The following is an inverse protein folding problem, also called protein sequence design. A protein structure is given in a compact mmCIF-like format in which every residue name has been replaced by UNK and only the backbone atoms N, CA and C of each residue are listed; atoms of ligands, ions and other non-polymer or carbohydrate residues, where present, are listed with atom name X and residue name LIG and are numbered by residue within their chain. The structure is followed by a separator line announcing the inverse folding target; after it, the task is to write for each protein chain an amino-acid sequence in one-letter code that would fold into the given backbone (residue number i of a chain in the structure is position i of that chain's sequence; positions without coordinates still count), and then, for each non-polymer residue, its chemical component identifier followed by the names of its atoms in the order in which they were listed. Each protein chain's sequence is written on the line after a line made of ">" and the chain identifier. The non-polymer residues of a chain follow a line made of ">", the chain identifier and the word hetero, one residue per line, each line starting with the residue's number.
data_IF_307386690092
#
_entry.id   IF_307386690092
#
_cell.length_a   1.000
_cell.length_b   1.000
_cell.length_c   1.000
_cell.angle_alpha   90.00
_cell.angle_beta   90.00
_cell.angle_gamma   90.00
#
_symmetry.space_group_name_H-M   'P 1'
#
loop_
_entity.id
_entity.type
_entity.pdbx_description
1 polymer ?
#
# COMPACT_ATOMS: atom_id res chain seq x y z
N UNK A 1 -36.13 32.28 -35.37
CA UNK A 1 -35.02 31.65 -33.99
C UNK A 1 -33.71 31.43 -34.90
N UNK A 2 -32.39 32.06 -34.38
CA UNK A 2 -31.01 31.25 -35.10
C UNK A 2 -30.68 31.06 -33.85
N UNK A 3 -30.37 29.34 -33.64
CA UNK A 3 -29.37 29.02 -32.70
C UNK A 3 -27.73 29.32 -32.57
N UNK A 4 -27.86 29.95 -31.22
CA UNK A 4 -26.32 30.64 -30.93
C UNK A 4 -25.49 29.13 -31.09
N UNK A 5 -24.52 29.57 -31.70
CA UNK A 5 -23.42 28.12 -31.75
C UNK A 5 -22.46 28.58 -30.64
N UNK A 6 -22.11 28.13 -29.53
CA UNK A 6 -21.49 27.88 -28.28
C UNK A 6 -20.50 27.43 -28.95
N UNK A 7 -19.41 28.30 -29.82
CA UNK A 7 -18.25 27.55 -29.76
C UNK A 7 -17.08 27.65 -29.06
N UNK A 8 -16.93 26.12 -28.03
CA UNK A 8 -15.79 26.38 -27.06
C UNK A 8 -14.49 26.06 -27.92
N UNK A 9 -13.83 27.23 -27.88
CA UNK A 9 -12.80 27.56 -28.51
C UNK A 9 -11.86 25.95 -27.46
N UNK A 10 -11.67 25.33 -28.28
CA UNK A 10 -10.35 24.48 -27.53
C UNK A 10 -9.26 25.47 -27.64
N UNK A 11 -8.78 25.59 -26.48
CA UNK A 11 -7.09 26.00 -26.26
C UNK A 11 -6.04 25.32 -27.00
N UNK A 12 -5.01 25.77 -27.57
CA UNK A 12 -4.31 24.55 -27.79
C UNK A 12 -3.78 24.09 -26.58
N UNK A 13 -3.41 22.63 -26.61
CA UNK A 13 -2.49 22.73 -25.56
C UNK A 13 -1.11 23.28 -25.78
N UNK A 14 -1.14 23.48 -24.19
CA UNK A 14 -0.23 24.63 -23.53
C UNK A 14 1.46 23.69 -24.17
N UNK A 15 2.05 24.29 -24.68
CA UNK A 15 3.34 23.45 -25.16
C UNK A 15 3.92 23.42 -24.17
N UNK A 16 4.45 21.71 -23.94
CA UNK A 16 5.02 21.14 -22.74
C UNK A 16 6.09 21.87 -22.08
N UNK A 17 6.12 23.16 -22.07
CA UNK A 17 7.49 23.50 -20.71
C UNK A 17 8.43 22.47 -20.38
N UNK A 18 9.33 22.47 -20.72
CA UNK A 18 10.01 21.53 -20.07
C UNK A 18 9.63 21.56 -18.63
N UNK A 19 8.92 20.94 -17.75
CA UNK A 19 8.44 21.15 -16.32
C UNK A 19 10.08 20.58 -15.46
N UNK A 20 10.75 20.85 -14.56
CA UNK A 20 11.51 20.26 -14.12
C UNK A 20 11.03 18.71 -13.76
N UNK A 21 12.16 18.05 -13.79
CA UNK A 21 11.59 16.96 -13.22
C UNK A 21 11.89 16.31 -11.87
N UNK A 22 10.34 15.81 -11.43
CA UNK A 22 10.17 15.82 -9.71
C UNK A 22 11.14 14.79 -9.79
N UNK A 23 11.61 15.54 -8.04
CA UNK A 23 12.84 14.67 -7.10
C UNK A 23 12.30 13.40 -6.76
N UNK A 24 12.94 12.79 -6.77
CA UNK A 24 12.18 11.02 -5.66
C UNK A 24 13.17 10.70 -5.17
N UNK A 25 13.04 10.45 -3.80
CA UNK A 25 14.20 9.66 -3.23
C UNK A 25 12.96 8.10 -3.05
N UNK A 26 13.58 7.13 -3.38
CA UNK A 26 13.45 5.21 -2.81
C UNK A 26 14.01 5.11 -1.81
N UNK A 27 13.31 4.94 -0.82
CA UNK A 27 13.26 4.21 0.47
C UNK A 27 12.78 2.22 0.54
N UNK A 28 14.61 1.26 0.18
CA UNK A 28 13.72 0.55 -0.27
C UNK A 28 14.09 -0.58 -1.61
N UNK A 29 14.93 -1.08 -2.08
CA UNK A 29 15.58 -1.48 -3.16
C UNK A 29 15.26 -2.95 -3.66
N UNK A 30 14.41 -3.52 -2.71
CA UNK A 30 13.55 -4.93 -2.73
C UNK A 30 13.10 -5.14 -4.22
N UNK A 31 11.64 -6.61 -4.45
CA UNK A 31 11.57 -6.45 -5.60
C UNK A 31 10.41 -5.42 -5.94
N UNK A 32 10.11 -4.40 -5.18
CA UNK A 32 8.76 -3.85 -5.46
C UNK A 32 9.74 -2.61 -6.19
N UNK A 33 10.65 -2.19 -4.67
CA UNK A 33 11.57 -1.21 -4.94
C UNK A 33 12.41 -0.80 -6.50
N UNK A 34 12.94 -1.97 -6.68
CA UNK A 34 13.61 -2.24 -8.29
C UNK A 34 12.68 -1.94 -9.16
N UNK A 35 11.44 -2.43 -9.07
CA UNK A 35 10.24 -2.74 -9.68
C UNK A 35 9.78 -1.12 -10.37
N UNK A 36 10.21 -0.41 -8.98
CA UNK A 36 10.05 0.90 -8.89
C UNK A 36 11.04 2.06 -10.21
N UNK A 37 12.57 1.66 -9.30
CA UNK A 37 13.52 1.93 -10.10
C UNK A 37 13.55 1.69 -11.89
N UNK A 38 13.54 0.85 -11.63
CA UNK A 38 12.94 0.27 -13.39
C UNK A 38 12.28 1.37 -14.35
N UNK A 39 11.35 1.62 -13.86
CA UNK A 39 10.40 2.94 -14.30
C UNK A 39 10.98 4.46 -14.35
N UNK A 40 11.35 4.54 -13.39
CA UNK A 40 11.64 6.12 -12.83
C UNK A 40 12.91 6.53 -13.62
N UNK A 41 13.80 5.80 -13.43
CA UNK A 41 15.52 6.02 -14.03
C UNK A 41 15.52 6.49 -15.73
N UNK A 42 14.75 5.41 -16.55
CA UNK A 42 14.33 5.55 -17.91
C UNK A 42 13.22 6.97 -17.80
N UNK A 43 13.02 7.47 -17.27
CA UNK A 43 11.10 8.43 -17.36
C UNK A 43 12.13 10.11 -17.21
N UNK A 44 12.04 10.73 -17.77
CA UNK A 44 12.63 12.39 -18.04
C UNK A 44 12.03 12.98 -17.23
N UNK A 45 10.52 13.03 -16.79
CA UNK A 45 9.86 13.40 -15.77
C UNK A 45 10.11 13.25 -14.53
N UNK A 46 11.29 12.31 -14.01
CA UNK A 46 11.53 12.49 -12.96
C UNK A 46 13.51 12.04 -12.71
N UNK A 47 13.65 12.74 -11.03
CA UNK A 47 15.44 12.83 -10.94
C UNK A 47 15.08 11.85 -9.61
N UNK A 48 15.92 10.35 -10.05
CA UNK A 48 16.13 9.66 -8.43
C UNK A 48 17.07 10.58 -7.84
N UNK A 49 16.84 10.95 -6.42
CA UNK A 49 18.01 11.77 -5.71
C UNK A 49 18.69 10.73 -4.67
N UNK A 50 18.34 10.16 -4.72
CA UNK A 50 19.08 9.07 -3.82
C UNK A 50 17.60 7.59 -3.41
N UNK A 51 18.84 6.57 -3.07
CA UNK A 51 17.77 5.22 -3.03
C UNK A 51 18.65 4.66 -1.13
N UNK A 52 17.74 4.73 -0.18
CA UNK A 52 18.07 4.25 1.01
C UNK A 52 17.95 2.48 0.88
N UNK A 53 18.78 1.89 1.78
CA UNK A 53 19.22 0.69 1.55
C UNK A 53 19.97 0.23 3.06
N UNK A 54 19.75 -0.62 3.02
CA UNK A 54 20.76 -1.09 4.72
C UNK A 54 22.07 -1.43 4.52
N UNK A 55 22.62 -1.98 3.31
CA UNK A 55 23.60 -2.01 2.66
C UNK A 55 24.08 -1.40 1.12
N UNK A 56 24.31 -0.50 1.08
CA UNK A 56 24.80 0.56 -0.15
C UNK A 56 25.91 0.23 -0.70
N UNK A 57 26.69 -0.81 -0.37
CA UNK A 57 27.36 -1.48 -1.37
C UNK A 57 27.75 -2.87 -1.81
N UNK A 58 26.03 -3.41 -1.60
CA UNK A 58 25.63 -4.80 -2.08
C UNK A 58 25.18 -4.74 -3.51
N UNK A 59 26.30 -5.37 -4.22
CA UNK A 59 25.87 -5.83 -5.44
C UNK A 59 24.44 -6.08 -5.53
N UNK A 60 24.04 -5.15 -7.02
CA UNK A 60 22.78 -5.46 -7.00
C UNK A 60 22.50 -5.75 -8.60
N UNK A 61 21.64 -7.09 -9.19
CA UNK A 61 21.49 -7.51 -10.32
C UNK A 61 19.75 -7.55 -10.71
N UNK A 62 19.24 -5.97 -11.85
CA UNK A 62 18.22 -6.26 -11.64
C UNK A 62 18.12 -5.80 -12.81
N UNK A 63 17.46 -7.01 -14.30
CA UNK A 63 17.34 -6.23 -15.40
C UNK A 63 16.81 -5.07 -15.60
N UNK A 64 18.05 -4.49 -16.82
CA UNK A 64 16.95 -3.49 -16.97
C UNK A 64 17.85 -2.42 -16.12
N UNK A 65 18.63 -2.17 -15.23
CA UNK A 65 18.93 -1.16 -14.60
C UNK A 65 20.20 -1.61 -13.99
N UNK A 66 21.06 -0.12 -15.10
CA UNK A 66 22.60 0.02 -14.50
C UNK A 66 22.54 0.53 -13.46
N UNK A 67 23.04 -0.18 -12.09
CA UNK A 67 23.22 0.11 -11.00
C UNK A 67 24.46 0.34 -10.72
N UNK A 68 25.44 0.63 -11.46
CA UNK A 68 26.91 1.00 -11.47
C UNK A 68 26.54 2.72 -11.77
N UNK A 69 25.74 2.79 -12.83
CA UNK A 69 25.62 4.75 -12.93
C UNK A 69 25.17 5.15 -11.85
N UNK A 70 24.58 4.38 -11.15
CA UNK A 70 23.54 4.96 -9.65
C UNK A 70 24.03 4.97 -8.51
N UNK A 71 25.47 4.24 -8.49
CA UNK A 71 25.72 3.67 -7.20
C UNK A 71 26.04 4.85 -5.86
N UNK A 72 26.02 6.48 -6.68
CA UNK A 72 26.86 7.26 -5.17
C UNK A 72 25.08 8.10 -4.70
N UNK A 73 24.13 6.96 -5.21
CA UNK A 73 23.03 7.24 -4.99
C UNK A 73 22.49 6.77 -3.81
N UNK A 74 23.42 6.20 -3.96
CA UNK A 74 22.61 4.50 -2.42
C UNK A 74 23.45 5.16 -1.10
N UNK A 75 22.23 5.39 0.04
CA UNK A 75 22.52 5.68 1.34
C UNK A 75 22.64 4.73 2.41
N UNK A 76 22.81 4.41 3.42
CA UNK A 76 22.18 3.85 4.62
C UNK A 76 21.33 4.74 5.59
N UNK A 77 21.82 5.89 5.06
CA UNK A 77 21.17 7.49 6.27
C UNK A 77 20.14 7.88 5.59
N UNK A 78 18.91 8.02 6.58
CA UNK A 78 18.15 8.72 6.51
C UNK A 78 17.91 10.15 6.08
N UNK A 79 18.86 10.67 6.78
CA UNK A 79 18.86 11.81 6.80
C UNK A 79 19.80 12.19 5.96
N UNK A 80 20.66 12.01 5.12
CA UNK A 80 21.61 11.87 3.42
C UNK A 80 20.29 12.16 2.67
N UNK A 81 19.16 10.68 2.51
CA UNK A 81 18.12 10.79 1.46
C UNK A 81 17.73 11.89 1.49
N UNK A 82 17.17 12.75 2.88
CA UNK A 82 16.23 13.86 3.22
C UNK A 82 17.02 15.08 2.42
N UNK A 83 18.43 15.23 2.95
CA UNK A 83 19.13 16.25 2.63
C UNK A 83 19.33 16.50 1.02
N UNK A 84 18.73 15.47 0.05
CA UNK A 84 19.22 15.64 -1.39
C UNK A 84 17.99 16.36 -1.74
N UNK A 85 17.00 16.94 -0.79
CA UNK A 85 15.91 17.72 -0.48
C UNK A 85 15.07 17.10 -1.94
N UNK A 86 14.35 15.68 -1.78
CA UNK A 86 13.48 15.49 -2.83
C UNK A 86 12.22 16.50 -2.67
N UNK A 87 11.27 16.33 -3.62
CA UNK A 87 9.89 16.55 -3.81
C UNK A 87 8.87 15.08 -3.17
N UNK A 88 9.66 14.19 -3.50
CA UNK A 88 8.51 12.85 -2.96
C UNK A 88 9.84 11.96 -2.44
N UNK A 89 9.21 11.27 -1.19
CA UNK A 89 10.00 9.97 -1.07
C UNK A 89 9.15 8.77 -1.39
N UNK A 90 9.35 7.98 -1.69
CA UNK A 90 8.60 6.22 -1.98
C UNK A 90 8.83 5.79 -1.05
N UNK A 91 8.48 5.69 0.30
CA UNK A 91 9.01 4.22 1.47
C UNK A 91 8.11 2.58 1.36
N UNK A 92 8.96 2.19 1.00
CA UNK A 92 9.06 0.57 0.46
C UNK A 92 10.13 -0.37 1.10
N UNK A 93 10.13 0.34 2.67
CA UNK A 93 10.41 -0.84 3.80
C UNK A 93 10.04 -1.69 3.86
N UNK A 94 10.45 -2.87 4.53
CA UNK A 94 10.03 -3.95 4.82
C UNK A 94 9.57 -3.61 6.75
N UNK A 95 10.36 -2.69 7.55
CA UNK A 95 10.39 -2.65 8.52
C UNK A 95 9.41 -1.60 8.83
N UNK A 96 8.67 -1.76 10.01
CA UNK A 96 7.27 -0.58 10.46
C UNK A 96 8.15 0.46 10.76
N UNK A 97 8.80 0.13 11.98
CA UNK A 97 9.39 1.76 12.57
C UNK A 97 10.26 2.77 12.19
N UNK A 98 11.02 2.16 11.02
CA UNK A 98 12.11 2.75 10.13
C UNK A 98 11.03 3.09 8.87
N UNK A 99 10.33 2.71 8.74
CA UNK A 99 9.27 3.53 7.77
C UNK A 99 8.29 4.43 8.22
N UNK A 100 7.69 4.43 9.18
CA UNK A 100 7.09 5.15 9.94
C UNK A 100 8.15 6.09 10.51
N UNK A 101 9.38 6.33 10.87
CA UNK A 101 9.90 7.24 11.40
C UNK A 101 10.53 7.92 10.38
N UNK A 102 10.94 7.19 9.07
CA UNK A 102 11.07 8.06 7.69
C UNK A 102 9.85 8.86 7.01
N UNK A 103 8.87 8.34 7.27
CA UNK A 103 7.89 8.86 7.30
C UNK A 103 7.55 10.16 7.71
N UNK A 104 7.27 10.12 8.84
CA UNK A 104 6.92 11.71 9.58
C UNK A 104 8.32 12.26 9.42
N UNK A 105 9.61 12.22 9.28
CA UNK A 105 10.71 12.53 8.90
C UNK A 105 10.70 13.54 7.62
N UNK A 106 10.14 12.79 6.47
CA UNK A 106 9.56 13.17 5.11
C UNK A 106 8.83 14.56 5.36
N UNK A 107 7.27 14.39 6.10
CA UNK A 107 6.49 15.34 6.28
C UNK A 107 6.81 16.25 7.21
N UNK A 108 7.36 16.24 8.02
CA UNK A 108 7.88 17.26 9.12
C UNK A 108 8.47 18.51 7.98
N UNK A 109 9.50 17.94 7.03
CA UNK A 109 9.75 18.87 5.82
C UNK A 109 9.04 19.07 4.93
N UNK A 110 7.81 19.23 5.01
CA UNK A 110 7.10 19.25 3.62
C UNK A 110 7.20 18.25 2.39
N UNK A 111 7.83 17.20 2.14
CA UNK A 111 8.21 16.50 1.49
C UNK A 111 6.97 15.33 1.27
N UNK A 112 6.55 15.26 0.17
CA UNK A 112 5.41 14.41 -0.44
C UNK A 112 5.75 12.91 0.29
N UNK A 113 5.13 12.14 0.52
CA UNK A 113 5.07 10.76 1.05
C UNK A 113 4.15 9.56 0.02
N UNK A 114 4.72 8.81 -0.51
CA UNK A 114 3.72 7.71 -0.94
C UNK A 114 4.45 6.15 -0.37
N UNK A 115 3.52 5.65 0.25
CA UNK A 115 4.11 4.42 0.88
C UNK A 115 3.18 2.94 0.75
N UNK A 116 4.28 1.98 0.59
CA UNK A 116 3.74 0.83 0.40
C UNK A 116 3.73 0.16 1.62
N UNK A 117 4.18 0.75 2.55
CA UNK A 117 4.31 0.19 4.10
C UNK A 117 2.82 -0.12 4.87
N UNK A 118 2.25 -0.77 4.95
CA UNK A 118 0.97 -1.12 5.79
C UNK A 118 0.92 -0.94 7.03
N UNK A 119 2.37 -1.44 7.71
CA UNK A 119 2.54 -1.60 9.67
C UNK A 119 2.82 -0.14 9.45
N UNK A 120 3.41 0.36 8.59
CA UNK A 120 4.33 1.95 8.85
C UNK A 120 3.19 2.54 9.28
N UNK A 121 2.08 3.15 8.18
CA UNK A 121 1.14 3.83 8.36
C UNK A 121 0.05 3.11 9.06
N UNK A 122 -0.07 1.63 9.67
CA UNK A 122 -1.14 1.37 10.61
C UNK A 122 -0.71 2.09 12.34
N UNK A 123 0.53 2.34 12.36
CA UNK A 123 1.08 2.76 13.49
C UNK A 123 0.23 3.78 13.89
N UNK A 124 0.24 5.05 13.53
CA UNK A 124 -0.77 5.97 13.94
C UNK A 124 -1.30 6.91 12.13
N UNK A 125 -2.03 6.53 11.71
CA UNK A 125 -2.47 7.41 10.36
C UNK A 125 -3.04 8.70 10.55
N UNK A 126 -3.69 8.75 11.83
CA UNK A 126 -4.36 9.90 11.97
C UNK A 126 -3.36 10.98 12.49
N UNK A 127 -2.38 10.81 13.23
CA UNK A 127 -0.78 11.90 13.49
C UNK A 127 -0.20 12.31 11.96
N UNK A 128 -0.03 11.24 10.83
CA UNK A 128 0.53 11.41 9.82
C UNK A 128 -0.39 12.12 9.22
N UNK A 129 -1.62 11.75 8.48
CA UNK A 129 -2.46 13.09 8.08
C UNK A 129 -2.36 14.37 8.58
N UNK A 130 -2.59 14.59 9.75
CA UNK A 130 -2.24 15.91 10.29
C UNK A 130 -0.78 16.24 10.29
N UNK A 131 -0.08 15.86 10.54
CA UNK A 131 1.49 16.30 10.08
C UNK A 131 1.23 16.53 8.56
N UNK A 132 1.02 16.04 7.73
CA UNK A 132 1.09 15.93 5.80
C UNK A 132 0.42 17.51 5.97
N UNK A 133 -0.92 17.58 6.52
CA UNK A 133 -1.67 18.94 6.33
C UNK A 133 -1.12 20.14 7.06
N UNK A 134 -0.37 19.95 8.26
CA UNK A 134 0.47 20.62 9.02
C UNK A 134 1.80 21.64 8.35
N UNK A 135 1.85 20.61 7.23
CA UNK A 135 3.04 20.74 6.85
C UNK A 135 2.99 21.10 5.22
N UNK A 136 2.24 21.12 5.05
CA UNK A 136 1.17 20.99 3.25
C UNK A 136 2.03 20.30 2.13
N UNK A 137 2.22 19.41 3.05
CA UNK A 137 2.70 17.78 2.37
C UNK A 137 1.21 16.84 1.99
N UNK A 138 1.88 16.21 1.26
CA UNK A 138 0.70 15.05 0.67
C UNK A 138 1.25 13.61 1.38
N UNK A 139 0.22 12.58 1.81
CA UNK A 139 0.38 11.61 2.19
C UNK A 139 -0.48 10.27 1.43
N UNK A 140 -0.20 9.77 0.49
CA UNK A 140 -0.80 8.45 -0.31
C UNK A 140 0.14 7.00 0.20
N UNK A 141 -1.03 6.04 0.18
CA UNK A 141 -0.91 4.69 0.79
C UNK A 141 -1.59 3.52 0.19
N UNK A 142 -2.08 3.75 -1.05
CA UNK A 142 -3.21 2.81 -1.97
C UNK A 142 -2.80 1.80 -1.69
N UNK A 143 -1.19 1.78 -1.98
CA UNK A 143 -0.39 0.58 -2.19
C UNK A 143 -0.13 -0.20 -0.97
N UNK A 144 -0.35 0.51 -0.03
CA UNK A 144 -0.18 -0.37 1.26
C UNK A 144 -1.61 -1.26 1.38
N UNK A 145 -2.29 -0.42 0.75
CA UNK A 145 -3.95 -1.26 0.76
C UNK A 145 -4.22 -2.15 -0.34
N UNK A 146 -4.31 -3.61 -0.43
CA UNK A 146 -4.58 -3.96 -1.30
C UNK A 146 -3.76 -4.24 -3.03
N UNK A 147 -2.39 -3.79 -2.73
CA UNK A 147 -1.33 -3.83 -3.82
C UNK A 147 -1.70 -3.40 -5.10
N UNK A 148 -1.96 -3.40 -5.93
CA UNK A 148 -2.81 -3.15 -7.40
C UNK A 148 -4.29 -3.17 -7.29
N UNK A 149 -5.25 -3.30 -6.70
CA UNK A 149 -6.20 -3.29 -6.32
C UNK A 149 -7.18 -1.71 -5.92
N UNK A 150 -7.64 -0.98 -6.39
CA UNK A 150 -8.14 0.69 -6.21
C UNK A 150 -8.78 0.57 -4.95
N UNK A 151 -8.74 -0.10 -3.75
CA UNK A 151 -9.76 -0.12 -2.43
C UNK A 151 -9.64 0.92 -1.82
N UNK A 152 -8.78 2.18 -1.91
CA UNK A 152 -8.72 3.29 -1.04
C UNK A 152 -9.53 4.48 -2.11
N UNK A 153 -9.53 4.49 -3.01
CA UNK A 153 -10.05 5.26 -4.83
C UNK A 153 -11.21 4.78 -4.47
N UNK A 154 -11.80 3.68 -4.94
CA UNK A 154 -13.43 2.81 -4.69
C UNK A 154 -14.03 3.32 -3.55
N UNK A 155 -13.31 3.16 -1.77
CA UNK A 155 -13.74 3.87 -0.86
C UNK A 155 -13.86 5.68 -0.68
N UNK A 156 -13.42 6.05 -1.51
CA UNK A 156 -13.20 7.68 -1.57
C UNK A 156 -14.01 8.16 -2.59
N UNK A 157 -14.24 7.62 -3.68
CA UNK A 157 -15.21 7.61 -4.91
C UNK A 157 -17.21 7.22 -4.34
N UNK A 158 -17.06 6.15 -3.31
CA UNK A 158 -18.55 5.97 -2.93
C UNK A 158 -18.60 7.31 -1.36
N UNK A 159 -17.37 7.49 -0.48
CA UNK A 159 -17.49 8.85 0.13
C UNK A 159 -18.24 10.13 -0.57
N UNK A 160 -17.61 10.55 -1.76
CA UNK A 160 -17.93 11.35 -2.08
C UNK A 160 -19.21 11.48 -3.39
N UNK A 161 -19.81 10.00 -3.12
CA UNK A 161 -21.28 9.58 -3.67
C UNK A 161 -22.19 10.08 -2.28
N UNK A 162 -22.13 9.26 -1.26
CA UNK A 162 -22.50 9.94 -0.02
C UNK A 162 -21.90 9.62 1.19
N UNK A 163 -22.70 9.09 2.38
CA UNK A 163 -21.97 8.67 3.53
C UNK A 163 -21.89 7.56 3.70
N UNK A 164 -20.71 6.27 3.86
CA UNK A 164 -20.44 5.18 4.00
C UNK A 164 -20.87 4.54 5.62
N UNK A 165 -21.70 4.08 5.47
CA UNK A 165 -22.63 3.12 6.90
C UNK A 165 -21.84 1.40 7.09
N UNK A 166 -20.92 0.94 6.23
CA UNK A 166 -20.02 -0.12 6.22
C UNK A 166 -19.12 -0.32 4.87
N UNK A 167 -18.32 -1.12 5.04
CA UNK A 167 -17.58 -1.95 3.93
C UNK A 167 -17.34 -3.54 4.10
N UNK A 168 -17.29 -4.27 3.20
CA UNK A 168 -16.66 -5.78 3.00
C UNK A 168 -16.06 -5.88 1.83
N UNK A 169 -14.52 -6.48 1.66
CA UNK A 169 -14.00 -6.71 1.46
C UNK A 169 -13.05 -8.02 1.21
N UNK A 170 -12.68 -9.08 0.01
CA UNK A 170 -11.32 -9.56 0.34
C UNK A 170 -10.46 -8.86 0.52
N UNK A 171 -9.43 -9.61 1.41
CA UNK A 171 -8.25 -8.02 2.18
C UNK A 171 -7.06 -8.89 2.06
N UNK A 172 -6.68 -10.24 1.89
CA UNK A 172 -5.42 -11.17 1.71
C UNK A 172 -5.86 -12.32 0.16
N UNK A 173 -4.85 -11.55 -0.57
CA UNK A 173 -4.11 -12.66 -1.08
C UNK A 173 -3.81 -14.20 -1.45
N UNK A 174 -3.00 -14.24 -0.10
CA UNK A 174 -2.24 -15.44 0.02
C UNK A 174 -3.11 -16.44 0.84
N UNK A 175 -4.01 -16.34 1.77
CA UNK A 175 -5.21 -17.02 2.47
C UNK A 175 -6.50 -17.65 1.41
N UNK A 176 -6.84 -16.25 0.74
CA UNK A 176 -8.04 -16.81 -0.63
C UNK A 176 -7.27 -17.73 -1.81
N UNK A 177 -5.83 -17.32 -2.23
CA UNK A 177 -5.08 -18.54 -2.81
C UNK A 177 -5.43 -20.15 -2.23
N UNK A 178 -4.94 -20.08 -1.05
CA UNK A 178 -5.02 -21.44 -0.64
C UNK A 178 -6.50 -21.64 0.00
N UNK A 179 -7.44 -21.00 -0.40
CA UNK A 179 -8.54 -21.90 0.45
C UNK A 179 -9.02 -22.11 -1.09
N UNK A 180 -8.94 -21.66 -2.46
CA UNK A 180 -8.71 -22.20 -3.59
C UNK A 180 -8.37 -23.23 -4.01
N UNK A 181 -7.47 -23.76 -3.52
CA UNK A 181 -6.43 -25.19 -3.30
C UNK A 181 -7.23 -26.39 -2.77
N UNK A 182 -7.59 -25.88 -1.54
CA UNK A 182 -7.88 -26.38 0.16
C UNK A 182 -9.91 -27.45 -1.07
N UNK A 183 -10.22 -26.19 -1.47
CA UNK A 183 -11.48 -26.99 -2.50
C UNK A 183 -11.31 -27.75 -3.60
N UNK A 184 -10.05 -27.56 -3.88
CA UNK A 184 -9.73 -28.11 -5.33
C UNK A 184 -9.34 -29.59 -4.86
N UNK A 185 -9.49 -29.90 -3.54
CA UNK A 185 -8.72 -30.96 -2.53
C UNK A 185 -7.26 -31.04 -2.05
N UNK A 186 -6.44 -30.34 -2.35
CA UNK A 186 -5.38 -29.93 -1.39
C UNK A 186 -5.56 -30.51 -0.27
N UNK A 187 -4.38 -30.59 0.16
CA UNK A 187 -3.90 -30.17 1.82
C UNK A 187 -3.87 -28.79 2.10
N UNK A 188 -3.43 -28.43 3.32
CA UNK A 188 -2.94 -27.20 3.99
C UNK A 188 -1.48 -26.95 3.51
N UNK A 189 -0.71 -27.69 3.80
CA UNK A 189 0.90 -27.99 3.03
C UNK A 189 1.06 -27.49 2.25
N UNK A 190 0.11 -28.62 0.95
CA UNK A 190 0.19 -28.41 -0.23
C UNK A 190 -0.18 -27.07 -1.02
N UNK A 191 -1.55 -26.93 -0.69
CA UNK A 191 -1.84 -25.30 -0.71
C UNK A 191 -0.67 -24.05 -0.58
N UNK A 192 -0.30 -24.40 0.96
CA UNK A 192 0.83 -23.33 1.46
C UNK A 192 1.77 -23.55 0.32
N UNK A 193 2.64 -24.63 0.11
CA UNK A 193 3.40 -24.58 -0.46
C UNK A 193 3.38 -24.26 -2.47
N UNK A 194 2.35 -24.49 -3.03
CA UNK A 194 1.65 -23.76 -4.30
C UNK A 194 1.75 -21.95 -3.90
N UNK A 195 1.27 -21.69 -2.67
CA UNK A 195 1.09 -20.16 -2.36
C UNK A 195 2.82 -19.74 -2.39
N UNK A 196 3.43 -19.99 -1.68
CA UNK A 196 4.37 -19.91 -2.03
C UNK A 196 5.81 -19.89 -3.42
N UNK A 197 5.27 -20.89 -4.21
CA UNK A 197 5.82 -21.08 -5.36
C UNK A 197 5.32 -20.18 -6.71
N UNK A 198 4.13 -20.06 -5.97
CA UNK A 198 3.25 -18.67 -6.75
C UNK A 198 3.96 -16.78 -6.38
N UNK A 199 4.68 -17.08 -5.34
CA UNK A 199 5.17 -15.86 -4.43
C UNK A 199 3.75 -15.35 -3.97
N UNK A 200 2.72 -15.93 -3.65
CA UNK A 200 1.51 -14.96 -2.84
C UNK A 200 1.48 -15.12 -1.48
N UNK A 201 2.85 -16.15 -0.81
CA UNK A 201 3.27 -16.51 0.52
C UNK A 201 4.72 -16.56 0.70
N UNK A 202 4.87 -15.64 1.78
CA UNK A 202 6.57 -15.46 2.23
C UNK A 202 7.00 -17.10 3.04
N UNK A 203 8.11 -16.90 3.80
CA UNK A 203 8.27 -18.04 4.28
C UNK A 203 7.69 -18.30 5.39
N UNK A 204 6.98 -16.81 6.28
CA UNK A 204 6.62 -16.95 7.66
C UNK A 204 5.05 -16.59 6.98
N UNK A 205 4.29 -17.56 6.78
CA UNK A 205 2.94 -16.81 6.36
C UNK A 205 1.88 -16.45 7.45
N UNK A 206 2.35 -17.03 8.95
CA UNK A 206 1.73 -16.74 9.84
C UNK A 206 0.71 -15.27 10.28
N UNK A 207 1.16 -14.05 9.93
CA UNK A 207 0.63 -12.62 9.54
C UNK A 207 -0.68 -13.03 8.31
N UNK A 208 -0.68 -14.14 7.36
CA UNK A 208 -1.62 -13.92 6.17
C UNK A 208 -2.89 -14.87 7.24
N UNK A 209 -2.08 -16.42 7.44
CA UNK A 209 -2.82 -17.22 7.68
C UNK A 209 -3.70 -16.70 9.08
N UNK A 210 -3.24 -16.19 10.15
CA UNK A 210 -4.20 -16.10 11.22
C UNK A 210 -4.73 -14.55 10.90
N UNK A 211 -4.62 -13.97 10.03
CA UNK A 211 -5.41 -13.14 9.48
C UNK A 211 -4.76 -11.31 10.32
N UNK A 212 -3.29 -11.65 10.76
CA UNK A 212 -2.97 -10.27 11.03
C UNK A 212 -3.17 -8.99 10.11
N UNK A 213 -2.49 -9.45 8.62
CA UNK A 213 -2.94 -8.82 7.08
C UNK A 213 -3.98 -8.19 7.51
N UNK A 214 -5.11 -8.77 6.86
CA UNK A 214 -6.34 -8.65 6.50
C UNK A 214 -6.91 -7.86 7.91
N UNK A 215 -6.59 -7.13 8.96
CA UNK A 215 -6.91 -6.73 9.88
C UNK A 215 -5.98 -5.71 10.17
N UNK A 216 -4.60 -5.51 9.36
CA UNK A 216 -4.20 -4.19 9.44
C UNK A 216 -4.85 -3.10 8.10
N UNK A 217 -5.15 -3.99 7.12
CA UNK A 217 -5.85 -3.51 5.57
C UNK A 217 -7.41 -2.80 6.52
N UNK A 218 -8.16 -3.42 7.29
CA UNK A 218 -9.52 -2.76 7.66
C UNK A 218 -9.12 -1.90 8.75
N UNK A 219 -8.01 -1.85 9.44
CA UNK A 219 -7.93 -0.47 10.17
C UNK A 219 -7.68 0.48 9.26
N UNK A 220 -6.91 0.54 8.12
CA UNK A 220 -6.72 1.89 7.17
C UNK A 220 -7.76 2.17 6.61
N UNK A 221 -8.81 0.90 6.22
CA UNK A 221 -9.63 1.16 5.27
C UNK A 221 -10.67 1.95 6.16
N UNK A 222 -10.87 1.67 7.63
CA UNK A 222 -11.68 1.86 8.24
C UNK A 222 -11.31 3.48 8.25
N UNK A 223 -10.40 3.51 9.03
CA UNK A 223 -9.54 4.88 8.94
C UNK A 223 -9.82 5.90 8.08
N UNK A 224 -9.72 5.72 6.61
CA UNK A 224 -10.48 6.45 5.74
C UNK A 224 -12.19 6.28 5.32
N UNK A 225 -12.89 5.63 5.62
CA UNK A 225 -14.42 5.67 5.74
C UNK A 225 -14.55 6.61 6.57
N UNK A 226 -13.99 6.38 8.10
CA UNK A 226 -14.73 6.59 8.71
C UNK A 226 -14.22 8.05 9.91
N UNK A 227 -12.58 8.27 9.34
CA UNK A 227 -11.70 9.32 10.40
C UNK A 227 -11.35 8.29 11.78
N UNK A 228 -11.43 7.28 11.80
CA UNK A 228 -11.16 6.17 12.45
C UNK A 228 -11.06 5.09 12.62
N UNK A 229 -9.80 4.41 13.30
CA UNK A 229 -9.33 2.87 13.14
C UNK A 229 -9.72 2.33 14.37
N UNK A 230 -10.40 0.80 14.02
CA UNK A 230 -10.71 0.21 15.58
C UNK A 230 -9.11 -0.17 15.90
N UNK A 231 -9.44 -0.54 17.31
CA UNK A 231 -8.03 -1.33 17.48
C UNK A 231 -7.65 -2.36 16.84
N UNK A 232 -6.59 -2.87 16.63
CA UNK A 232 -5.99 -4.03 15.36
C UNK A 232 -5.96 -5.37 16.25
N UNK A 233 -5.78 -5.33 17.99
CA UNK A 233 -5.75 -5.88 18.79
C UNK A 233 -6.69 -6.65 19.41
N UNK A 234 -7.80 -5.71 18.93
CA UNK A 234 -9.37 -6.30 19.57
C UNK A 234 -10.30 -6.50 18.17
N UNK A 235 -9.64 -6.41 17.31
CA UNK A 235 -10.45 -7.03 15.81
C UNK A 235 -10.61 -8.44 15.48
N UNK A 236 -12.06 -9.57 16.08
CA UNK A 236 -11.35 -10.58 15.73
C UNK A 236 -11.42 -10.84 14.91
N UNK A 237 -10.76 -12.39 14.70
CA UNK A 237 -9.55 -13.35 13.60
C UNK A 237 -10.39 -14.71 13.50
N UNK A 238 -10.47 -14.88 12.21
CA UNK A 238 -11.08 -16.35 12.24
C UNK A 238 -9.59 -16.89 11.41
N UNK A 239 -8.29 -17.89 11.56
CA UNK A 239 -7.63 -18.44 11.25
C UNK A 239 -7.92 -19.29 10.26
N UNK A 240 -6.68 -19.71 9.20
CA UNK A 240 -7.06 -20.88 8.36
C UNK A 240 -5.96 -21.72 9.01
N UNK A 241 -6.18 -22.85 9.59
CA UNK A 241 -5.00 -23.48 9.94
C UNK A 241 -5.77 -24.96 9.49
N UNK A 242 -4.60 -26.37 9.50
CA UNK A 242 -5.17 -27.38 8.93
C UNK A 242 -5.93 -27.96 9.67
N UNK A 243 -6.36 -28.17 10.83
CA UNK A 243 -6.92 -28.83 11.49
C UNK A 243 -8.71 -28.13 11.32
N UNK A 244 -8.94 -27.55 10.63
CA UNK A 244 -10.13 -26.45 10.07
C UNK A 244 -10.26 -26.54 8.74
N UNK A 245 -10.93 -27.36 8.35
CA UNK A 245 -11.65 -27.67 6.93
C UNK A 245 -12.41 -26.27 6.60
N UNK A 246 -12.26 -25.33 6.17
CA UNK A 246 -13.77 -24.31 6.13
C UNK A 246 -14.32 -24.85 4.99
N UNK A 247 -15.95 -24.41 4.55
CA UNK A 247 -16.50 -24.70 3.87
C UNK A 247 -15.90 -24.69 2.56
N UNK A 248 -16.69 -25.68 1.26
CA UNK A 248 -16.35 -25.01 -0.01
C UNK A 248 -16.78 -23.72 -0.56
N UNK A 249 -16.14 -23.13 -1.24
CA UNK A 249 -16.12 -21.79 -1.76
C UNK A 249 -16.05 -20.90 -0.59
N UNK A 250 -15.87 -21.31 1.13
CA UNK A 250 -14.79 -19.69 1.72
C UNK A 250 -14.20 -19.04 1.24
N UNK A 251 -14.12 -17.57 1.41
CA UNK A 251 -13.28 -16.50 1.69
C UNK A 251 -12.93 -15.92 2.83
N UNK A 252 -12.12 -15.69 2.68
CA UNK A 252 -11.32 -14.36 4.08
C UNK A 252 -11.95 -13.34 3.97
N UNK A 253 -12.85 -12.51 4.24
CA UNK A 253 -13.15 -11.21 4.01
C UNK A 253 -13.19 -10.50 5.28
N UNK A 254 -12.93 -9.10 5.16
CA UNK A 254 -12.66 -8.38 6.52
C UNK A 254 -13.81 -7.45 6.17
N UNK A 255 -14.89 -7.27 6.96
CA UNK A 255 -15.97 -6.37 7.36
C UNK A 255 -15.57 -5.45 8.53
N UNK A 256 -15.98 -3.81 7.91
CA UNK A 256 -16.20 -2.68 8.74
C UNK A 256 -17.21 -2.05 8.81
N UNK A 257 -17.94 -2.12 10.10
CA UNK A 257 -19.30 -1.14 10.01
C UNK A 257 -19.24 -0.07 10.86
N UNK A 258 -20.19 1.18 10.81
CA UNK A 258 -20.08 2.32 11.97
C UNK A 258 -21.42 1.89 12.90
N UNK A 259 -21.29 1.47 14.18
CA UNK A 259 -22.74 0.91 14.96
C UNK A 259 -22.47 2.12 16.08
N UNK A 260 -23.69 1.98 16.57
CA UNK A 260 -23.88 2.56 18.22
C UNK A 260 -23.08 2.41 18.98
N UNK A 261 -22.31 3.87 19.26
CA UNK A 261 -20.87 3.38 20.14
C UNK A 261 -19.51 3.39 19.71
N UNK A 262 -19.64 3.46 17.76
CA UNK A 262 -18.49 3.12 17.85
C UNK A 262 -18.34 2.53 16.11
N UNK A 263 -17.00 1.64 15.81
CA UNK A 263 -17.00 0.84 14.82
C UNK A 263 -16.86 -0.66 15.23
N UNK A 264 -17.54 -1.66 14.63
CA UNK A 264 -17.67 -3.14 14.66
C UNK A 264 -16.77 -3.39 13.25
N UNK A 265 -15.43 -4.09 13.76
CA UNK A 265 -14.64 -4.67 12.21
C UNK A 265 -13.86 -6.20 12.94
N UNK A 266 -14.46 -6.93 11.72
CA UNK A 266 -14.17 -8.53 12.02
C UNK A 266 -12.74 -8.85 10.88
N UNK A 267 -12.34 -10.18 10.77
CA UNK A 267 -12.02 -11.10 9.68
C UNK A 267 -12.38 -12.19 10.01
N UNK A 268 -13.08 -13.02 8.90
CA UNK A 268 -14.27 -13.95 8.82
C UNK A 268 -13.92 -14.68 7.75
N UNK A 269 -14.20 -16.55 7.98
CA UNK A 269 -14.21 -17.05 6.02
C UNK A 269 -15.48 -17.40 6.21
N UNK A 270 -16.11 -16.62 5.09
CA UNK A 270 -17.41 -16.92 4.50
C UNK A 270 -17.70 -18.16 3.35
N UNK A 271 -18.43 -18.56 3.09
CA UNK A 271 -18.69 -18.93 2.16
C UNK A 271 -19.78 -17.98 1.31
N UNK A 272 -19.86 -17.90 0.38
CA UNK A 272 -20.46 -17.15 -0.82
C UNK A 272 -21.80 -17.66 -0.39
N UNK A 273 -22.78 -16.44 -0.21
CA UNK A 273 -24.24 -16.85 -0.45
C UNK A 273 -24.99 -17.09 1.27
N UNK A 274 -23.90 -16.93 2.84
CA UNK A 274 -24.62 -17.00 3.85
C UNK A 274 -24.95 -15.51 4.52
#
# INVERSE_FOLDING_TARGET
>A
MRPTRIGARCEPPVPATALAPIRVAVAGCGVVGAGVLSRLLPDPRFEVTGVLVRSPDRVRDVPGIDFAAIADRFTADPAVLLAAKPDMVLEILSEADAGHALIRAALERGIDVVSANKQAISQDPAALKSLAAAHGAHLCYSAAVGGGAPMIETLRAALAAGPVIGFEAVLNGTVNFMLERLDAGASFDEALTEARGAGFAEEDPSSDVEGHDAAATIRLLAFEAFGAAPDGAAIPRVALCAERRPTVGSRQIGVCRRVVGGLMAEVRLDADGS
#
